data_IF_867558521196
#
_entry.id   IF_867558521196
#
_cell.length_a   1.000
_cell.length_b   1.000
_cell.length_c   1.000
_cell.angle_alpha   90.00
_cell.angle_beta   90.00
_cell.angle_gamma   90.00
#
_symmetry.space_group_name_H-M   'P 1'
#
loop_
_entity.id
_entity.type
_entity.pdbx_description
1 polymer ?
#
# COMPACT_ATOMS: atom_id res chain seq x y z
N UNK A 1 36.93 -13.42 -25.87
CA UNK A 1 36.96 -14.40 -24.91
C UNK A 1 35.74 -13.03 -24.14
N UNK A 2 34.00 -12.93 -24.81
CA UNK A 2 33.71 -12.03 -24.47
C UNK A 2 32.82 -12.75 -23.25
N UNK A 3 32.44 -12.18 -21.72
CA UNK A 3 31.99 -13.12 -20.48
C UNK A 3 30.47 -12.02 -20.48
N UNK A 4 29.75 -12.01 -21.19
CA UNK A 4 28.58 -11.51 -21.29
C UNK A 4 27.76 -12.25 -19.38
N UNK A 5 27.97 -10.52 -19.06
CA UNK A 5 27.17 -11.33 -17.64
C UNK A 5 25.69 -11.40 -17.69
N UNK A 6 24.92 -12.33 -18.18
CA UNK A 6 23.52 -12.64 -17.89
C UNK A 6 22.77 -12.37 -16.73
N UNK A 7 22.62 -11.67 -16.39
CA UNK A 7 21.47 -11.02 -14.93
C UNK A 7 21.04 -12.36 -14.52
N UNK A 8 21.19 -12.72 -13.21
CA UNK A 8 20.17 -13.81 -13.06
C UNK A 8 18.94 -13.18 -12.67
N UNK A 9 17.94 -14.27 -13.70
CA UNK A 9 16.40 -14.23 -13.84
C UNK A 9 15.94 -14.25 -12.09
N UNK A 10 14.56 -13.18 -11.81
CA UNK A 10 14.07 -12.90 -10.51
C UNK A 10 14.45 -14.53 -9.85
N UNK A 11 14.30 -14.81 -8.90
CA UNK A 11 14.12 -16.12 -8.56
C UNK A 11 12.23 -16.42 -8.27
N UNK A 12 12.20 -18.04 -8.28
CA UNK A 12 10.37 -17.90 -8.14
C UNK A 12 10.15 -17.46 -6.51
N UNK A 13 11.03 -17.50 -5.59
CA UNK A 13 10.33 -16.85 -4.09
C UNK A 13 10.23 -15.58 -4.12
N UNK A 14 10.60 -14.72 -4.75
CA UNK A 14 10.27 -13.47 -4.95
C UNK A 14 8.78 -13.48 -5.80
N UNK A 15 8.52 -14.00 -6.78
CA UNK A 15 7.24 -14.04 -6.66
C UNK A 15 5.84 -14.42 -5.57
N UNK A 16 6.73 -15.33 -4.64
CA UNK A 16 5.84 -15.87 -3.48
C UNK A 16 5.31 -14.62 -2.58
N UNK A 17 6.04 -13.79 -2.80
CA UNK A 17 5.63 -12.18 -2.07
C UNK A 17 4.77 -11.07 -2.52
N UNK A 18 4.20 -11.55 -3.78
CA UNK A 18 3.05 -10.75 -4.11
C UNK A 18 1.80 -11.31 -3.82
N UNK A 19 1.81 -11.24 -2.83
CA UNK A 19 0.96 -11.72 -2.22
C UNK A 19 0.55 -9.85 -2.08
N UNK A 20 -1.14 -9.79 -3.03
CA UNK A 20 -1.25 -8.49 -3.18
C UNK A 20 -1.25 -7.59 -2.04
N UNK A 21 -0.31 -6.70 -1.69
CA UNK A 21 -0.16 -5.60 -0.10
C UNK A 21 -1.18 -4.63 -0.45
N UNK A 22 -2.20 -4.91 0.07
CA UNK A 22 -3.42 -4.45 0.75
C UNK A 22 -3.17 -3.43 1.98
N UNK A 23 -3.59 -2.18 2.09
CA UNK A 23 -3.64 -1.41 2.70
C UNK A 23 -5.20 -0.72 3.28
N UNK A 24 -5.25 -0.71 4.68
CA UNK A 24 -6.08 -0.14 4.62
C UNK A 24 -6.06 1.64 5.14
N UNK A 25 -6.78 2.44 4.35
CA UNK A 25 -7.16 3.73 4.96
C UNK A 25 -8.00 4.16 5.73
N UNK A 26 -7.79 4.50 7.03
CA UNK A 26 -9.04 5.28 7.25
C UNK A 26 -8.92 6.84 7.27
N UNK A 27 -9.57 7.24 6.84
CA UNK A 27 -10.27 8.94 6.91
C UNK A 27 -10.39 9.45 8.36
N UNK A 28 -9.75 10.26 9.19
CA UNK A 28 -10.06 10.83 10.49
C UNK A 28 -10.63 12.71 10.52
N UNK A 29 -11.44 12.64 11.35
CA UNK A 29 -11.75 13.45 11.69
C UNK A 29 -10.79 14.82 11.95
N UNK A 30 -10.49 16.14 11.68
CA UNK A 30 -9.51 16.61 12.10
C UNK A 30 -9.43 17.31 13.23
N UNK A 31 -10.69 17.29 14.14
CA UNK A 31 -11.06 18.32 15.04
C UNK A 31 -10.53 16.61 16.30
N UNK A 32 -11.47 15.59 16.47
CA UNK A 32 -11.27 14.78 17.68
C UNK A 32 -10.49 13.63 16.74
N UNK A 33 -10.17 13.75 15.87
CA UNK A 33 -9.22 12.19 15.37
C UNK A 33 -10.39 10.99 15.24
N UNK A 34 -11.41 11.20 15.17
CA UNK A 34 -12.32 9.69 15.47
C UNK A 34 -12.51 9.22 13.57
N UNK A 35 -12.81 8.26 13.25
CA UNK A 35 -12.76 7.19 12.32
C UNK A 35 -14.05 7.59 11.51
N UNK A 36 -13.98 8.68 10.38
CA UNK A 36 -14.84 8.84 9.61
C UNK A 36 -15.73 7.54 8.69
N UNK A 37 -14.53 6.80 8.02
CA UNK A 37 -14.42 6.26 6.80
C UNK A 37 -12.99 4.98 6.98
N UNK A 38 -13.48 4.18 6.43
CA UNK A 38 -12.03 3.06 6.05
C UNK A 38 -12.54 2.62 4.49
N UNK A 39 -11.22 2.46 4.36
CA UNK A 39 -11.29 1.76 3.12
C UNK A 39 -9.75 0.71 3.08
N UNK A 40 -10.31 -0.68 1.88
CA UNK A 40 -8.96 -0.93 1.74
C UNK A 40 -8.53 -0.85 0.51
N UNK A 41 -7.52 -0.80 -0.15
CA UNK A 41 -6.49 -0.63 -1.50
C UNK A 41 -5.68 -2.05 -1.70
N UNK A 42 -5.32 -1.72 -3.05
CA UNK A 42 -4.04 -2.02 -3.51
C UNK A 42 -2.94 -0.81 -3.03
N UNK A 43 -1.69 -1.76 -3.47
CA UNK A 43 -0.57 -0.25 -3.16
C UNK A 43 -0.33 0.88 -4.25
N UNK A 44 -0.75 0.11 -5.19
CA UNK A 44 -1.01 0.81 -6.20
C UNK A 44 -1.72 2.36 -6.59
N UNK A 45 -2.84 2.01 -5.64
CA UNK A 45 -4.23 3.45 -5.01
C UNK A 45 -3.71 4.22 -3.96
N UNK A 46 -2.42 3.34 -3.54
CA UNK A 46 -2.41 4.40 -1.96
C UNK A 46 -1.91 5.83 -2.56
N UNK A 47 -1.14 6.26 -3.69
CA UNK A 47 -0.70 7.03 -3.78
C UNK A 47 -1.77 8.34 -4.42
N UNK A 48 -2.42 7.61 -5.04
CA UNK A 48 -3.14 8.71 -5.45
C UNK A 48 -4.11 8.74 -4.59
N UNK A 49 -4.70 8.14 -3.22
CA UNK A 49 -5.32 8.66 -2.21
C UNK A 49 -5.17 9.62 -0.95
N UNK A 50 -3.91 9.48 -1.15
CA UNK A 50 -2.38 10.31 -0.52
C UNK A 50 -2.75 11.41 -0.90
N UNK A 51 -2.36 11.87 -2.18
CA UNK A 51 -2.78 12.99 -3.16
C UNK A 51 -3.73 13.68 -3.05
N UNK A 52 -4.63 13.04 -3.11
CA UNK A 52 -6.04 13.02 -2.74
C UNK A 52 -6.69 14.15 -1.87
N UNK A 53 -6.46 13.55 -0.33
CA UNK A 53 -6.09 13.57 0.45
C UNK A 53 -5.60 15.36 0.94
N UNK A 54 -4.41 15.25 0.43
CA UNK A 54 -3.05 15.95 1.18
C UNK A 54 -3.70 17.36 0.27
N UNK A 55 -4.23 17.07 -1.02
CA UNK A 55 -5.01 18.49 -1.56
C UNK A 55 -6.21 19.24 -0.83
N UNK A 56 -6.33 18.41 -0.03
CA UNK A 56 -8.05 19.27 0.54
C UNK A 56 -7.61 19.02 2.05
N UNK A 57 -6.53 19.13 2.41
CA UNK A 57 -5.89 19.12 3.90
C UNK A 57 -6.52 17.95 4.60
N UNK A 58 -7.33 16.86 4.46
CA UNK A 58 -7.70 15.89 4.93
C UNK A 58 -6.77 15.23 6.02
N UNK A 59 -7.00 14.74 6.76
CA UNK A 59 -6.28 13.74 7.97
C UNK A 59 -7.04 12.05 7.91
N UNK A 60 -5.36 11.46 7.30
CA UNK A 60 -5.43 9.98 7.49
C UNK A 60 -4.66 9.15 7.89
N UNK A 61 -5.28 7.96 8.66
CA UNK A 61 -4.10 6.89 8.93
C UNK A 61 -4.66 5.67 7.90
N UNK A 62 -2.86 4.94 7.90
CA UNK A 62 -2.62 3.94 6.82
C UNK A 62 -1.85 2.98 7.52
N UNK A 63 -2.67 1.95 7.43
CA UNK A 63 -2.12 0.45 7.92
C UNK A 63 -1.63 -0.57 6.99
N UNK A 64 -1.08 -1.19 6.89
CA UNK A 64 -1.34 -2.89 6.13
C UNK A 64 -2.57 -3.24 6.55
N UNK A 65 -2.93 -3.91 5.17
CA UNK A 65 -4.89 -4.44 5.94
C UNK A 65 -4.02 -5.93 6.10
N UNK A 66 -4.08 -6.31 6.85
CA UNK A 66 -3.90 -7.91 7.46
C UNK A 66 -4.69 -8.61 6.89
N UNK A 67 -4.04 -9.35 5.92
CA UNK A 67 -4.66 -10.76 5.58
C UNK A 67 -5.02 -11.69 6.89
N UNK A 68 -6.45 -11.22 7.77
CA UNK A 68 -6.47 -11.79 8.93
C UNK A 68 -6.70 -13.24 8.07
N UNK A 69 -5.49 -14.07 8.99
CA UNK A 69 -5.20 -15.51 8.88
C UNK A 69 -6.43 -15.77 9.96
N UNK A 70 -7.64 -15.82 9.53
CA UNK A 70 -8.51 -16.34 10.71
C UNK A 70 -8.69 -18.20 9.61
#
# INVERSE_FOLDING_TARGET
>A
MSRTTRSPAPRPEDRRREKHLRFEIMRLDDIDGTALESTVVDADSVNRIVQQAAAIGQRLYIRPADTSAS
#
